data_IF_781112208071
#
_entry.id   IF_781112208071
#
_cell.length_a   1.000
_cell.length_b   1.000
_cell.length_c   1.000
_cell.angle_alpha   90.00
_cell.angle_beta   90.00
_cell.angle_gamma   90.00
#
_symmetry.space_group_name_H-M   'P 1'
#
loop_
_entity.id
_entity.type
_entity.pdbx_description
1 polymer ?
#
# COMPACT_ATOMS: atom_id res chain seq x y z
N UNK A 1 2.09 -17.50 21.57
CA UNK A 1 2.86 -17.02 20.73
C UNK A 1 3.90 -15.74 20.82
N UNK A 2 5.08 -16.00 20.49
CA UNK A 2 5.24 -14.45 20.70
C UNK A 2 4.98 -13.60 19.78
N UNK A 3 5.00 -12.46 19.86
CA UNK A 3 4.79 -11.04 19.08
C UNK A 3 5.42 -11.08 18.14
N UNK A 4 5.41 -10.68 17.20
CA UNK A 4 6.12 -10.20 16.06
C UNK A 4 6.91 -8.71 16.14
N UNK A 5 8.12 -8.79 16.55
CA UNK A 5 9.17 -7.96 16.79
C UNK A 5 9.27 -6.80 15.48
N UNK A 6 8.87 -5.81 15.11
CA UNK A 6 8.62 -4.92 14.40
C UNK A 6 8.94 -3.32 14.58
N UNK A 7 10.18 -3.15 13.68
CA UNK A 7 10.87 -1.66 13.56
C UNK A 7 10.55 -0.73 12.23
N UNK A 8 10.38 0.66 12.09
CA UNK A 8 9.94 1.36 11.15
C UNK A 8 10.54 2.17 10.90
N UNK A 9 11.29 2.41 9.82
CA UNK A 9 12.41 3.22 9.20
C UNK A 9 11.61 3.92 8.24
N UNK A 10 11.27 5.49 8.87
CA UNK A 10 10.69 6.32 7.98
C UNK A 10 9.18 6.50 8.48
N UNK A 11 8.59 7.61 9.20
CA UNK A 11 7.61 7.81 9.92
C UNK A 11 6.56 9.05 9.36
N UNK A 12 6.69 9.27 7.68
CA UNK A 12 5.85 9.55 7.24
C UNK A 12 5.00 9.29 6.95
N UNK A 13 3.62 9.89 6.04
CA UNK A 13 2.41 9.11 5.83
C UNK A 13 2.05 7.55 6.56
N UNK A 14 2.64 6.95 5.87
CA UNK A 14 2.73 5.00 5.40
C UNK A 14 3.34 4.87 6.74
N UNK A 15 4.72 4.91 7.45
CA UNK A 15 5.26 4.64 8.50
C UNK A 15 4.03 4.83 9.53
N UNK A 16 3.71 6.23 9.68
CA UNK A 16 2.71 6.31 10.54
C UNK A 16 1.06 5.43 10.32
N UNK A 17 0.92 5.51 9.44
CA UNK A 17 -0.36 4.37 9.32
C UNK A 17 -0.31 2.98 9.45
N UNK A 18 1.20 2.64 9.27
CA UNK A 18 1.47 1.05 9.51
C UNK A 18 1.87 1.04 10.90
N UNK A 19 1.98 1.94 11.85
CA UNK A 19 2.10 2.11 13.42
C UNK A 19 0.98 1.90 13.89
N UNK A 20 -0.33 2.70 13.23
CA UNK A 20 -1.37 3.02 14.15
C UNK A 20 -1.85 1.47 13.59
N UNK A 21 -1.78 0.59 12.05
CA UNK A 21 -2.20 -0.61 12.33
C UNK A 21 -1.99 -1.30 12.76
N UNK A 22 -0.51 -1.46 13.16
CA UNK A 22 0.18 -2.22 13.89
C UNK A 22 -0.08 -2.13 15.49
N UNK A 23 -0.22 -1.13 16.07
CA UNK A 23 -0.14 -0.79 17.41
C UNK A 23 -1.05 -1.98 18.43
N UNK A 24 -1.84 -1.94 17.96
CA UNK A 24 -3.20 -2.75 18.23
C UNK A 24 -3.90 -4.39 17.86
N UNK A 25 -2.71 -4.58 16.94
CA UNK A 25 -2.50 -6.00 17.14
C UNK A 25 -2.06 -6.33 18.16
N UNK A 26 -2.92 -8.03 18.41
CA UNK A 26 -1.76 -8.55 19.45
C UNK A 26 -1.24 -9.34 18.92
N UNK A 27 -0.92 -10.01 17.53
CA UNK A 27 0.46 -10.40 17.26
C UNK A 27 1.80 -9.73 16.69
N UNK A 28 1.98 -8.31 16.77
CA UNK A 28 2.72 -7.14 16.67
C UNK A 28 3.18 -6.52 17.54
N UNK A 29 4.19 -6.16 17.78
CA UNK A 29 5.47 -5.43 18.92
C UNK A 29 6.04 -4.31 17.93
N UNK A 30 5.62 -3.65 18.35
CA UNK A 30 6.67 -1.65 17.49
C UNK A 30 7.37 -1.66 18.16
N UNK A 31 8.58 -2.36 18.27
CA UNK A 31 9.91 -2.03 19.16
C UNK A 31 10.88 -0.68 18.50
N UNK A 32 10.80 -0.60 17.75
CA UNK A 32 11.32 0.81 17.21
C UNK A 32 10.98 1.62 15.62
N UNK A 33 11.41 2.55 16.28
CA UNK A 33 11.15 3.77 14.33
C UNK A 33 12.62 4.56 14.83
N UNK A 34 12.90 4.59 13.16
CA UNK A 34 13.83 5.86 12.86
C UNK A 34 13.42 7.15 11.81
N UNK A 35 13.34 7.80 11.96
CA UNK A 35 13.27 9.12 11.13
C UNK A 35 13.76 10.29 11.68
N UNK A 36 14.79 11.45 10.95
CA UNK A 36 15.13 12.26 10.81
C UNK A 36 14.53 13.78 11.68
N UNK A 37 13.02 13.63 12.52
CA UNK A 37 13.02 14.15 13.60
C UNK A 37 12.13 13.73 14.90
N UNK A 38 12.48 14.44 15.91
CA UNK A 38 12.93 14.02 17.09
C UNK A 38 11.42 13.21 17.87
N UNK A 39 11.79 12.62 18.83
CA UNK A 39 10.32 12.07 19.55
C UNK A 39 9.37 12.85 19.47
N UNK A 40 9.22 14.44 19.87
CA UNK A 40 7.96 15.08 20.47
C UNK A 40 7.47 15.52 19.11
N UNK A 41 8.28 15.32 18.02
CA UNK A 41 7.08 15.95 16.90
C UNK A 41 7.10 14.85 16.58
N UNK A 42 7.30 13.55 16.49
CA UNK A 42 6.81 12.47 16.40
C UNK A 42 5.49 11.56 17.03
N UNK A 43 6.01 12.42 18.52
CA UNK A 43 4.62 12.21 19.24
C UNK A 43 3.53 13.38 18.94
N UNK A 44 3.63 14.12 18.45
CA UNK A 44 2.52 15.98 17.65
C UNK A 44 2.00 14.74 16.57
N UNK A 45 3.01 14.29 15.23
CA UNK A 45 2.47 13.82 14.20
C UNK A 45 1.92 12.36 14.49
N UNK A 46 1.74 11.45 15.59
CA UNK A 46 0.83 10.47 15.46
C UNK A 46 -0.32 10.77 16.30
N UNK A 47 -0.47 11.95 17.25
CA UNK A 47 -1.72 12.12 17.91
C UNK A 47 -2.42 12.72 16.88
N UNK A 48 -1.66 13.72 15.85
CA UNK A 48 -3.22 14.47 15.49
C UNK A 48 -2.96 14.01 13.60
N UNK A 49 -3.77 13.91 12.79
CA UNK A 49 -3.81 12.97 11.72
C UNK A 49 -5.37 13.99 11.01
N UNK A 50 -5.01 14.92 10.04
CA UNK A 50 -6.27 15.22 9.13
C UNK A 50 -6.96 14.52 8.49
N UNK A 51 -6.47 13.48 7.99
CA UNK A 51 -7.25 11.84 7.57
C UNK A 51 -7.99 11.19 8.67
N UNK A 52 -7.12 10.88 8.98
CA UNK A 52 -7.90 9.22 9.67
C UNK A 52 -7.50 10.11 11.38
N UNK A 53 -7.89 11.88 11.54
CA UNK A 53 -8.12 11.40 12.96
C UNK A 53 -7.05 11.43 14.26
N UNK A 54 -7.60 11.82 15.22
CA UNK A 54 -6.68 11.67 16.40
C UNK A 54 -6.54 10.36 16.37
N UNK A 55 -5.39 10.03 16.94
CA UNK A 55 -4.95 8.63 17.82
C UNK A 55 -5.46 8.03 19.06
N UNK A 56 -6.09 6.91 18.93
CA UNK A 56 -6.84 6.37 20.04
C UNK A 56 -5.66 5.62 20.32
N UNK A 57 -5.72 5.81 21.92
CA UNK A 57 -4.39 6.09 22.46
C UNK A 57 -3.70 6.99 23.28
N UNK A 58 -2.74 6.57 24.33
CA UNK A 58 -1.63 7.40 24.68
C UNK A 58 -0.66 7.30 24.55
N UNK A 59 -0.10 8.72 23.94
CA UNK A 59 1.38 8.85 23.56
C UNK A 59 1.93 10.20 24.43
N UNK A 60 3.25 9.78 24.70
CA UNK A 60 4.11 10.69 25.36
C UNK A 60 5.74 10.35 24.99
N UNK A 61 6.54 11.13 25.89
CA UNK A 61 8.07 10.99 25.38
C UNK A 61 8.33 10.75 26.90
N UNK A 62 9.91 9.87 26.74
CA UNK A 62 10.57 9.55 27.97
C UNK A 62 12.01 9.30 27.14
N UNK A 63 12.72 10.62 27.53
CA UNK A 63 13.68 11.07 26.91
C UNK A 63 14.01 11.25 25.50
N UNK A 64 14.65 10.56 24.51
CA UNK A 64 14.62 10.45 23.44
C UNK A 64 13.27 9.53 22.73
N UNK A 65 12.88 8.67 23.29
CA UNK A 65 11.89 7.83 22.93
C UNK A 65 10.47 8.00 23.19
N UNK A 66 9.37 7.02 22.27
CA UNK A 66 8.34 7.74 22.05
C UNK A 66 7.59 6.05 23.22
N UNK A 67 6.96 6.70 24.30
CA UNK A 67 5.61 6.15 25.37
C UNK A 67 4.63 5.86 24.69
N UNK A 68 4.06 4.68 23.73
CA UNK A 68 2.57 4.47 23.20
C UNK A 68 1.77 3.70 23.99
N UNK A 69 0.68 3.75 24.69
CA UNK A 69 -0.42 2.79 25.64
C UNK A 69 0.63 2.06 26.51
N UNK A 70 1.70 2.93 27.24
CA UNK A 70 2.76 2.33 28.22
C UNK A 70 4.22 1.40 27.65
N UNK A 71 4.11 1.24 26.53
CA UNK A 71 5.55 0.65 25.75
C UNK A 71 6.49 1.75 25.17
N UNK A 72 7.85 1.27 25.62
CA UNK A 72 8.24 1.95 25.62
C UNK A 72 8.98 1.64 24.33
N UNK A 73 9.31 2.61 23.13
CA UNK A 73 9.49 2.62 21.41
C UNK A 73 10.66 3.34 21.24
N UNK A 74 11.53 2.87 20.89
CA UNK A 74 13.14 3.54 20.97
C UNK A 74 12.78 4.06 19.51
N UNK A 75 13.74 5.65 19.56
CA UNK A 75 13.65 6.50 18.65
C UNK A 75 15.14 6.57 18.62
N UNK A 76 15.49 6.25 16.80
CA UNK A 76 16.83 6.93 16.23
C UNK A 76 16.38 7.88 15.10
N UNK A 77 17.76 8.70 14.89
CA UNK A 77 17.89 9.81 13.85
C UNK A 77 19.11 9.37 13.20
N UNK A 78 19.06 7.95 11.87
CA UNK A 78 20.24 7.67 11.20
C UNK A 78 19.73 7.94 9.73
N UNK A 79 20.81 8.30 9.07
CA UNK A 79 20.31 8.35 7.56
C UNK A 79 21.08 7.09 7.19
N UNK A 80 21.76 6.04 7.98
CA UNK A 80 22.44 4.68 7.45
C UNK A 80 22.03 3.97 7.82
N UNK A 81 20.79 2.69 6.91
CA UNK A 81 20.16 1.95 7.89
C UNK A 81 21.47 0.66 8.43
N UNK A 82 22.88 0.47 8.07
CA UNK A 82 23.73 -0.15 8.92
C UNK A 82 24.34 0.29 10.26
N UNK A 83 23.62 1.39 10.48
CA UNK A 83 23.87 2.09 11.94
C UNK A 83 22.71 2.13 13.24
N UNK A 84 22.06 1.41 12.36
CA UNK A 84 20.23 1.50 12.98
C UNK A 84 20.69 0.74 14.62
N UNK A 85 21.20 -0.55 14.72
CA UNK A 85 21.41 -1.58 15.53
C UNK A 85 20.05 -2.23 15.97
N UNK A 86 19.37 -2.71 14.81
CA UNK A 86 17.70 -3.39 14.95
C UNK A 86 18.22 -4.71 15.82
N UNK A 87 19.09 -4.93 16.47
CA UNK A 87 20.00 -6.47 16.99
C UNK A 87 19.55 -5.84 18.53
N UNK A 88 19.68 -4.96 18.99
CA UNK A 88 19.46 -4.17 20.53
C UNK A 88 18.12 -4.14 20.82
N UNK A 89 17.18 -4.35 20.10
CA UNK A 89 15.61 -4.24 19.92
C UNK A 89 14.92 -5.44 19.95
N UNK A 90 15.82 -6.26 19.24
CA UNK A 90 15.31 -7.67 18.98
C UNK A 90 14.13 -7.19 17.83
N UNK A 91 14.38 -6.51 16.70
CA UNK A 91 13.58 -5.84 15.80
C UNK A 91 13.88 -7.02 14.63
N UNK A 92 12.58 -7.90 14.30
CA UNK A 92 13.18 -9.50 13.51
C UNK A 92 12.62 -8.38 11.91
N UNK A 93 11.33 -8.02 11.42
CA UNK A 93 11.20 -7.20 10.78
C UNK A 93 11.14 -5.46 10.49
N UNK A 94 11.54 -5.49 9.39
CA UNK A 94 11.63 -3.68 9.03
C UNK A 94 10.87 -3.44 8.59
N UNK A 95 9.99 -2.25 8.06
CA UNK A 95 9.02 -1.81 7.35
C UNK A 95 9.92 -0.38 6.89
N UNK A 96 10.15 -0.60 5.99
CA UNK A 96 10.98 0.53 4.83
C UNK A 96 10.14 1.44 4.37
N UNK A 97 10.00 2.56 5.00
CA UNK A 97 9.00 3.54 4.48
C UNK A 97 9.83 4.70 4.06
N UNK A 98 10.63 4.93 3.77
CA UNK A 98 11.41 6.06 3.49
C UNK A 98 11.38 6.71 2.16
N UNK A 99 10.97 5.12 0.93
CA UNK A 99 10.74 5.89 -0.44
C UNK A 99 12.28 5.63 -0.63
N UNK A 100 13.29 5.72 0.00
CA UNK A 100 14.55 5.93 -0.37
C UNK A 100 15.52 4.27 -0.83
N UNK A 101 14.95 3.53 -0.02
CA UNK A 101 15.80 1.97 0.03
C UNK A 101 14.92 1.29 -0.58
N UNK A 102 15.22 1.30 -1.97
CA UNK A 102 13.48 0.34 -2.57
C UNK A 102 14.44 -0.71 -3.46
N UNK A 103 16.12 -1.24 -3.49
CA UNK A 103 16.72 -2.20 -4.01
C UNK A 103 16.83 -3.24 -2.60
N UNK A 104 17.13 -4.39 -2.94
CA UNK A 104 18.05 -5.71 -1.90
C UNK A 104 19.26 -4.66 -1.56
N UNK A 105 19.92 -4.40 -2.87
CA UNK A 105 21.55 -3.26 -2.29
C UNK A 105 21.17 -2.50 -1.40
N UNK A 106 20.24 -1.28 -1.93
CA UNK A 106 20.67 -0.28 -1.03
C UNK A 106 19.76 -0.51 0.45
N UNK A 107 18.74 -1.70 0.41
CA UNK A 107 18.17 -1.90 2.24
C UNK A 107 19.22 -2.83 2.82
N UNK A 108 20.18 -3.42 2.42
CA UNK A 108 21.23 -4.47 2.91
C UNK A 108 21.68 -4.28 4.60
N UNK A 109 21.82 -2.69 4.72
CA UNK A 109 22.10 -2.04 5.88
C UNK A 109 21.26 -2.43 6.86
N UNK A 110 20.00 -2.55 6.65
CA UNK A 110 19.23 -2.94 7.81
C UNK A 110 18.90 -4.60 8.20
N UNK A 111 19.20 -5.66 7.15
CA UNK A 111 20.08 -6.78 7.76
C UNK A 111 21.31 -7.41 8.54
N UNK A 112 22.62 -6.11 8.16
CA UNK A 112 23.70 -5.76 8.96
C UNK A 112 23.69 -5.32 9.93
N UNK A 113 22.07 -4.74 10.52
CA UNK A 113 22.31 -4.08 11.91
C UNK A 113 20.99 -4.70 12.46
N UNK A 114 21.14 -6.29 11.97
CA UNK A 114 20.50 -7.16 13.26
C UNK A 114 18.48 -7.35 12.59
N UNK A 115 18.42 -6.79 11.87
CA UNK A 115 16.88 -7.11 10.77
C UNK A 115 16.84 -8.75 10.15
N UNK A 116 15.84 -9.18 10.50
CA UNK A 116 15.81 -10.76 9.76
C UNK A 116 15.26 -10.50 8.17
N UNK A 117 14.65 -9.36 8.17
CA UNK A 117 13.50 -9.27 6.99
C UNK A 117 13.23 -7.51 6.76
N UNK A 118 13.41 -7.35 5.43
CA UNK A 118 12.22 -5.84 5.37
C UNK A 118 11.56 -6.50 4.28
N UNK A 119 10.31 -5.11 4.45
CA UNK A 119 9.39 -5.14 3.65
C UNK A 119 9.33 -3.76 3.13
N UNK A 120 9.36 -3.65 1.98
CA UNK A 120 9.54 -2.11 1.44
C UNK A 120 8.23 -2.00 1.38
N UNK A 121 7.71 -0.64 1.62
CA UNK A 121 6.50 -0.30 1.75
C UNK A 121 6.10 0.80 0.52
N UNK A 122 6.48 0.58 -1.11
CA UNK A 122 6.73 0.85 -2.12
C UNK A 122 7.10 0.10 -3.15
N UNK A 123 6.99 0.28 -4.56
CA UNK A 123 7.39 -1.07 -5.34
C UNK A 123 8.98 -0.77 -5.62
N UNK A 124 9.52 -2.47 -5.54
CA UNK A 124 10.85 -1.95 -5.47
C UNK A 124 11.04 -1.67 -7.21
N UNK A 125 12.43 -1.39 -6.78
CA UNK A 125 13.52 -0.99 -8.45
C UNK A 125 13.83 -1.61 -8.79
N UNK A 126 14.76 -3.06 -8.23
CA UNK A 126 15.47 -3.92 -8.64
C UNK A 126 14.35 -5.83 -8.83
N UNK A 127 15.06 -7.16 -8.65
CA UNK A 127 13.87 -8.04 -9.05
C UNK A 127 13.44 -8.17 -7.33
N UNK A 128 13.42 -7.17 -6.45
CA UNK A 128 12.99 -7.99 -5.45
C UNK A 128 11.24 -8.15 -5.10
N UNK A 129 10.92 -9.24 -4.59
CA UNK A 129 9.60 -9.88 -5.20
C UNK A 129 8.65 -8.99 -4.44
N UNK A 130 7.67 -8.27 -5.20
CA UNK A 130 6.53 -7.50 -4.76
C UNK A 130 5.39 -8.90 -4.25
N UNK A 131 4.41 -8.35 -3.27
CA UNK A 131 3.37 -9.45 -2.97
C UNK A 131 2.29 -8.56 -2.94
N UNK A 132 0.85 -9.18 -3.31
CA UNK A 132 -0.20 -8.66 -3.22
C UNK A 132 -1.09 -9.40 -2.44
N UNK A 133 -1.54 -9.21 -1.55
CA UNK A 133 -1.67 -10.30 -0.59
C UNK A 133 -3.53 -10.65 -1.02
N UNK A 134 -3.89 -11.97 -0.96
CA UNK A 134 -4.80 -12.64 -1.96
C UNK A 134 -4.29 -13.03 -3.31
N UNK A 135 -3.66 -12.58 -3.76
CA UNK A 135 -3.20 -12.39 -5.17
C UNK A 135 -2.04 -13.81 -5.46
N UNK A 136 -0.72 -13.13 -4.52
CA UNK A 136 0.82 -13.80 -4.84
C UNK A 136 1.27 -14.26 -3.85
N UNK A 137 0.62 -13.74 -2.13
CA UNK A 137 1.21 -13.80 -1.48
C UNK A 137 1.84 -15.59 -1.00
N UNK A 138 1.05 -16.64 -1.88
CA UNK A 138 1.45 -17.88 -1.79
C UNK A 138 3.14 -18.48 -2.23
N UNK A 139 3.05 -17.46 -3.29
CA UNK A 139 4.43 -17.77 -3.71
C UNK A 139 6.06 -16.96 -2.82
N UNK A 140 5.58 -16.54 -1.20
CA UNK A 140 6.54 -16.43 -0.53
C UNK A 140 7.57 -17.31 0.00
N UNK A 141 8.41 -17.47 0.07
CA UNK A 141 9.34 -18.39 0.55
C UNK A 141 10.38 -17.85 1.92
N UNK A 142 10.51 -18.82 2.62
CA UNK A 142 11.46 -18.10 3.86
C UNK A 142 12.33 -17.65 3.65
N UNK A 143 12.93 -18.00 2.76
CA UNK A 143 14.53 -17.66 2.19
C UNK A 143 14.87 -15.75 1.68
N UNK A 144 13.76 -15.72 1.37
CA UNK A 144 13.08 -14.35 1.35
C UNK A 144 13.34 -13.04 2.11
N UNK A 145 14.70 -12.56 2.21
CA UNK A 145 14.47 -11.16 3.20
C UNK A 145 14.45 -10.19 2.93
N UNK A 146 14.30 -9.94 1.92
CA UNK A 146 13.61 -9.15 1.24
C UNK A 146 12.32 -8.83 0.57
N UNK A 147 11.05 -8.37 0.43
CA UNK A 147 10.07 -8.22 -0.36
C UNK A 147 9.53 -6.75 -0.54
N UNK A 148 8.57 -6.50 -1.29
CA UNK A 148 8.05 -5.03 -1.70
C UNK A 148 6.28 -5.70 -1.55
N UNK A 149 5.83 -4.63 -0.66
CA UNK A 149 4.17 -4.57 -1.06
C UNK A 149 3.70 -3.79 -1.99
N UNK A 150 4.12 -4.00 -3.05
CA UNK A 150 3.90 -2.88 -4.10
C UNK A 150 3.41 -1.30 -3.86
N UNK A 151 2.44 -1.39 -4.92
CA UNK A 151 1.87 -0.28 -4.62
C UNK A 151 0.17 0.32 -4.54
N UNK A 152 -0.07 1.14 -3.47
CA UNK A 152 -1.32 1.32 -3.58
C UNK A 152 -2.46 0.83 -4.48
N UNK A 153 -1.70 1.54 -5.51
CA UNK A 153 -2.59 1.56 -6.87
C UNK A 153 -2.99 -0.12 -7.17
N UNK A 154 -1.58 -0.44 -7.20
CA UNK A 154 -1.13 -2.31 -7.88
C UNK A 154 -2.00 -2.69 -6.83
N UNK A 155 -2.22 -2.95 -5.44
CA UNK A 155 -3.06 -3.53 -4.36
C UNK A 155 -4.70 -3.53 -4.72
N UNK A 156 -4.79 -2.15 -5.33
CA UNK A 156 -6.13 -1.92 -5.72
C UNK A 156 -6.35 -2.98 -7.49
N UNK A 157 -5.70 -3.04 -8.17
CA UNK A 157 -5.76 -2.89 -9.31
C UNK A 157 -5.62 -4.73 -9.74
N UNK A 158 -4.44 -5.02 -8.55
CA UNK A 158 -4.58 -6.89 -8.96
C UNK A 158 -5.58 -8.17 -8.41
N UNK A 159 -6.12 -7.69 -7.43
CA UNK A 159 -7.30 -8.10 -7.04
C UNK A 159 -8.23 -8.17 -7.91
N UNK A 160 -8.73 -7.35 -8.65
CA UNK A 160 -10.02 -6.98 -9.36
C UNK A 160 -9.00 -7.59 -10.75
N UNK A 161 -8.30 -7.37 -11.45
CA UNK A 161 -7.32 -7.81 -12.25
C UNK A 161 -7.55 -9.15 -12.47
N UNK A 162 -7.22 -9.86 -11.15
CA UNK A 162 -7.00 -11.92 -10.98
C UNK A 162 -8.24 -12.24 -10.94
N UNK A 163 -8.98 -11.62 -10.34
CA UNK A 163 -11.15 -12.63 -10.43
C UNK A 163 -11.29 -12.07 -12.38
N UNK A 164 -11.15 -11.27 -12.83
CA UNK A 164 -11.35 -11.10 -13.98
C UNK A 164 -10.72 -11.88 -15.25
N UNK A 165 -9.52 -11.50 -14.77
CA UNK A 165 -8.06 -12.60 -15.94
C UNK A 165 -8.54 -14.34 -15.72
N UNK A 166 -8.64 -14.93 -14.52
CA UNK A 166 -9.17 -16.25 -14.03
C UNK A 166 -10.38 -16.54 -14.48
N UNK A 167 -11.84 -15.51 -14.74
CA UNK A 167 -12.62 -16.36 -15.47
C UNK A 167 -12.62 -16.07 -16.75
N UNK A 168 -12.51 -15.06 -17.22
CA UNK A 168 -12.37 -14.06 -18.50
C UNK A 168 -11.55 -13.72 -19.27
N UNK A 169 -10.52 -14.04 -19.04
CA UNK A 169 -9.12 -13.84 -20.06
C UNK A 169 -8.92 -12.38 -20.57
N UNK A 170 -8.11 -11.70 -19.69
CA UNK A 170 -8.17 -10.55 -19.76
C UNK A 170 -6.99 -10.26 -21.05
N UNK A 171 -7.14 -9.93 -22.61
CA UNK A 171 -6.62 -9.99 -23.93
C UNK A 171 -5.32 -8.79 -23.55
N UNK A 172 -6.45 -7.68 -23.35
CA UNK A 172 -5.74 -6.16 -23.09
C UNK A 172 -6.19 -5.25 -22.53
N UNK A 173 -5.81 -4.16 -21.47
CA UNK A 173 -6.34 -3.53 -20.84
C UNK A 173 -5.67 -1.91 -20.50
N UNK A 174 -6.43 -0.70 -20.45
CA UNK A 174 -5.80 0.57 -19.95
C UNK A 174 -6.41 0.90 -18.61
N UNK A 175 -5.53 1.42 -17.71
CA UNK A 175 -5.58 1.80 -16.41
C UNK A 175 -5.97 2.98 -16.27
N UNK A 176 -6.18 3.60 -15.69
CA UNK A 176 -6.16 4.94 -15.26
C UNK A 176 -6.66 5.14 -13.75
N UNK A 177 -5.97 5.96 -12.83
CA UNK A 177 -6.46 5.86 -11.39
C UNK A 177 -6.39 7.40 -11.13
N UNK A 178 -7.55 7.97 -10.58
CA UNK A 178 -7.88 9.37 -10.04
C UNK A 178 -7.27 9.10 -8.71
N UNK A 179 -6.14 9.74 -8.72
CA UNK A 179 -5.55 9.33 -7.37
C UNK A 179 -5.82 11.07 -6.27
N UNK A 180 -5.83 10.46 -5.24
CA UNK A 180 -5.61 11.60 -4.16
C UNK A 180 -4.36 12.22 -4.02
N UNK A 181 -4.32 13.57 -3.59
CA UNK A 181 -2.93 14.50 -3.58
C UNK A 181 -1.89 13.52 -2.64
N UNK A 182 -1.17 13.14 -2.71
CA UNK A 182 0.27 13.13 -1.92
C UNK A 182 1.34 13.92 -1.12
N UNK A 183 2.04 13.69 -0.39
CA UNK A 183 2.82 14.42 0.64
C UNK A 183 4.45 15.01 -0.82
N UNK A 184 4.56 14.03 -1.77
CA UNK A 184 5.48 14.66 -2.90
C UNK A 184 4.99 15.58 -3.69
N UNK A 185 3.41 16.01 -3.97
CA UNK A 185 3.27 16.79 -4.63
C UNK A 185 3.47 17.93 -4.02
N UNK A 186 3.34 19.31 -4.61
CA UNK A 186 3.56 21.03 -4.37
C UNK A 186 1.81 21.84 -3.82
N UNK A 187 1.59 22.13 -3.02
CA UNK A 187 0.68 22.94 -2.49
C UNK A 187 0.25 23.96 -3.15
N UNK A 188 1.65 24.93 -3.64
CA UNK A 188 1.86 25.93 -4.57
C UNK A 188 2.70 25.87 -5.54
N UNK A 189 2.35 26.14 -6.58
CA UNK A 189 3.53 26.31 -7.89
C UNK A 189 4.92 26.07 -6.94
N UNK A 190 5.70 25.63 -7.50
CA UNK A 190 7.09 24.94 -7.04
C UNK A 190 7.87 24.14 -8.42
N UNK A 191 8.96 24.30 -8.14
CA UNK A 191 9.79 23.45 -8.87
C UNK A 191 9.75 21.84 -8.34
N UNK A 192 9.68 21.30 -9.71
CA UNK A 192 10.15 20.06 -9.41
C UNK A 192 10.99 19.40 -10.78
N UNK A 193 11.80 18.68 -10.86
CA UNK A 193 12.62 18.96 -11.92
C UNK A 193 12.64 17.58 -12.78
N UNK A 194 11.78 16.40 -11.49
CA UNK A 194 11.60 14.98 -12.03
C UNK A 194 10.21 15.16 -13.05
N UNK A 195 9.48 15.97 -12.47
CA UNK A 195 8.20 15.91 -13.24
C UNK A 195 7.46 16.74 -12.69
N UNK A 196 7.84 17.83 -13.95
CA UNK A 196 7.18 19.53 -13.54
C UNK A 196 5.49 19.43 -13.51
N UNK A 197 4.43 19.01 -13.78
CA UNK A 197 3.32 18.65 -13.54
C UNK A 197 3.01 18.05 -12.18
N UNK A 198 3.62 17.73 -11.23
CA UNK A 198 3.97 17.07 -9.84
C UNK A 198 4.61 18.53 -8.85
N UNK A 199 5.04 19.64 -9.48
CA UNK A 199 5.13 20.75 -9.67
C UNK A 199 4.48 21.76 -9.17
N UNK A 200 3.15 21.66 -9.70
CA UNK A 200 1.97 22.28 -9.49
C UNK A 200 1.37 21.84 -8.69
N UNK A 201 0.12 23.61 -8.50
CA UNK A 201 -0.46 23.55 -7.36
C UNK A 201 -1.67 22.05 -6.81
N UNK A 202 -1.43 20.80 -6.46
CA UNK A 202 -2.18 20.06 -5.82
C UNK A 202 -3.60 20.29 -5.78
N UNK A 203 -4.17 21.45 -4.53
CA UNK A 203 -5.35 21.46 -4.49
C UNK A 203 -6.22 22.58 -5.40
N UNK A 204 -5.53 23.00 -6.37
CA UNK A 204 -5.85 23.44 -7.71
C UNK A 204 -5.65 23.32 -8.95
N UNK A 205 -6.10 21.70 -8.85
CA UNK A 205 -5.44 21.45 -10.29
C UNK A 205 -6.35 19.57 -10.46
N UNK A 206 -6.22 19.37 -11.56
CA UNK A 206 -6.08 17.92 -11.81
C UNK A 206 -5.03 17.24 -12.65
N UNK A 207 -4.06 16.99 -12.52
CA UNK A 207 -2.99 16.50 -12.80
C UNK A 207 -2.24 15.36 -13.34
N UNK A 208 -2.19 14.93 -14.58
CA UNK A 208 -1.52 13.76 -15.03
C UNK A 208 -0.44 13.25 -14.81
N UNK A 209 -0.34 12.38 -14.01
CA UNK A 209 1.02 11.74 -13.94
C UNK A 209 1.23 10.25 -14.17
N UNK A 210 2.35 10.19 -14.09
CA UNK A 210 2.97 8.47 -14.80
C UNK A 210 2.61 7.29 -13.55
N UNK A 211 1.97 6.27 -13.64
CA UNK A 211 2.21 5.37 -12.78
C UNK A 211 3.02 4.45 -13.34
N UNK A 212 3.73 3.04 -12.56
CA UNK A 212 3.96 2.04 -12.89
C UNK A 212 3.34 0.99 -12.24
N UNK A 213 1.85 0.89 -11.57
CA UNK A 213 1.17 0.37 -10.69
C UNK A 213 0.57 -0.87 -12.21
N UNK A 214 0.16 -0.46 -13.21
CA UNK A 214 -0.52 -1.50 -13.87
C UNK A 214 0.16 -2.51 -14.61
N UNK A 215 1.61 -1.80 -15.06
CA UNK A 215 2.85 -2.91 -15.04
C UNK A 215 3.12 -3.77 -14.41
N UNK A 216 3.31 -3.66 -13.21
CA UNK A 216 3.68 -4.17 -11.86
C UNK A 216 2.36 -5.13 -11.25
N UNK A 217 1.43 -4.63 -11.83
CA UNK A 217 0.47 -6.21 -11.84
C UNK A 217 1.27 -7.35 -12.47
N UNK A 218 1.98 -7.06 -14.00
CA UNK A 218 2.43 -8.58 -14.55
C UNK A 218 3.81 -8.95 -13.97
N UNK A 219 4.16 -8.23 -12.56
CA UNK A 219 5.45 -8.96 -11.38
C UNK A 219 4.57 -9.90 -10.96
N UNK A 220 3.45 -9.76 -10.36
CA UNK A 220 2.52 -10.70 -8.96
C UNK A 220 1.76 -11.42 -10.20
N UNK A 221 1.04 -11.01 -11.01
CA UNK A 221 0.38 -11.56 -12.07
C UNK A 221 1.12 -12.40 -13.30
N UNK A 222 2.31 -12.84 -13.49
CA UNK A 222 3.01 -12.87 -14.72
C UNK A 222 1.94 -13.46 -15.98
N UNK A 223 0.90 -14.30 -16.15
CA UNK A 223 0.29 -13.83 -17.44
C UNK A 223 -0.82 -12.56 -17.90
N UNK A 224 -0.60 -11.62 -17.06
CA UNK A 224 -0.40 -10.52 -17.23
C UNK A 224 0.38 -9.83 -17.94
N UNK A 225 1.42 -9.92 -17.84
CA UNK A 225 2.72 -9.44 -18.32
C UNK A 225 2.41 -8.92 -19.77
N UNK A 226 2.88 -7.44 -19.87
CA UNK A 226 2.85 -6.76 -21.10
C UNK A 226 1.23 -7.03 -21.87
N UNK A 227 0.10 -6.57 -20.78
CA UNK A 227 -1.24 -6.70 -20.96
C UNK A 227 -1.83 -5.37 -20.69
N UNK A 228 -1.21 -5.02 -19.53
CA UNK A 228 -2.19 -3.78 -18.57
C UNK A 228 -0.73 -2.82 -19.02
N UNK A 229 -1.62 -1.54 -19.08
CA UNK A 229 -0.62 -0.19 -18.79
C UNK A 229 -1.44 0.94 -18.09
N UNK A 230 -0.96 2.08 -17.90
CA UNK A 230 -1.47 3.03 -17.44
C UNK A 230 -0.98 4.29 -16.89
N UNK A 231 -2.11 5.27 -16.67
CA UNK A 231 -1.86 6.42 -16.11
C UNK A 231 -2.22 7.34 -15.11
N UNK A 232 -2.18 8.11 -14.06
CA UNK A 232 -3.03 8.48 -12.81
C UNK A 232 -3.23 9.78 -13.68
N UNK A 233 -4.50 10.21 -12.44
CA UNK A 233 -4.60 12.10 -12.17
C UNK A 233 -4.67 11.93 -11.16
N UNK A 234 -3.90 12.81 -10.61
CA UNK A 234 -3.93 13.27 -9.24
C UNK A 234 -4.91 14.38 -9.21
N UNK A 235 -5.89 14.70 -8.42
CA UNK A 235 -6.88 15.01 -7.74
C UNK A 235 -7.04 15.89 -6.59
N UNK A 236 -7.74 16.90 -6.14
CA UNK A 236 -7.97 17.68 -5.20
C UNK A 236 -8.52 17.61 -4.26
N UNK A 237 -8.02 15.58 -3.52
CA UNK A 237 -8.93 15.14 -2.47
C UNK A 237 -7.56 14.54 -1.34
N UNK A 238 -7.64 14.53 -0.41
CA UNK A 238 -6.65 14.58 0.93
C UNK A 238 -6.55 12.54 0.61
N UNK A 239 -7.61 11.61 0.90
CA UNK A 239 -7.51 10.42 0.44
C UNK A 239 -7.96 9.92 -0.46
N UNK A 240 -8.70 8.84 -0.79
CA UNK A 240 -9.33 7.85 -0.69
C UNK A 240 -9.08 8.01 -2.67
N UNK A 241 -8.72 6.78 -3.35
CA UNK A 241 -8.92 6.86 -5.14
C UNK A 241 -8.83 5.75 -5.34
N UNK A 242 -9.47 5.89 -6.81
CA UNK A 242 -9.86 4.93 -7.55
C UNK A 242 -9.33 4.40 -8.45
N UNK A 243 -9.65 3.01 -9.07
CA UNK A 243 -9.26 2.58 -10.24
C UNK A 243 -10.21 2.22 -11.08
N UNK A 244 -10.09 3.03 -12.88
CA UNK A 244 -10.77 3.22 -13.40
C UNK A 244 -9.97 1.83 -14.79
N UNK A 245 -10.64 1.02 -15.00
CA UNK A 245 -9.90 -0.43 -15.72
C UNK A 245 -10.98 -0.80 -16.85
N UNK A 246 -10.42 -0.43 -17.90
CA UNK A 246 -10.78 -0.63 -19.21
C UNK A 246 -10.49 -1.91 -19.94
N UNK A 247 -10.55 -3.10 -20.16
CA UNK A 247 -10.30 -4.18 -20.27
C UNK A 247 -11.17 -4.56 -21.84
N UNK A 248 -10.15 -5.02 -23.01
CA UNK A 248 -10.82 -6.27 -23.95
C UNK A 248 -10.57 -7.74 -22.98
N UNK A 249 -11.69 -8.50 -23.26
CA UNK A 249 -11.44 -10.35 -22.28
C UNK A 249 -11.85 -11.17 -23.81
N UNK A 250 -11.18 -12.09 -23.44
CA UNK A 250 -10.76 -12.80 -24.73
C UNK A 250 -11.81 -13.75 -25.19
N UNK A 251 -12.97 -13.91 -23.86
CA UNK A 251 -13.97 -14.82 -23.44
C UNK A 251 -14.92 -14.26 -23.61
N UNK A 252 -16.17 -14.00 -24.26
CA UNK A 252 -17.32 -13.55 -23.66
C UNK A 252 -18.10 -13.55 -22.40
N UNK A 253 -18.69 -12.60 -22.14
CA UNK A 253 -19.15 -12.43 -21.06
C UNK A 253 -20.21 -11.66 -20.72
N UNK A 254 -21.11 -11.39 -20.18
CA UNK A 254 -22.18 -10.61 -19.53
C UNK A 254 -21.46 -9.11 -18.16
N UNK A 255 -21.91 -8.00 -18.41
CA UNK A 255 -21.88 -7.63 -16.73
C UNK A 255 -22.40 -8.01 -15.38
N UNK A 256 -23.57 -8.67 -16.06
CA UNK A 256 -23.80 -9.46 -14.07
C UNK A 256 -23.24 -10.52 -14.00
N UNK A 257 -22.47 -11.50 -14.88
CA UNK A 257 -21.26 -12.34 -14.70
C UNK A 257 -20.31 -12.16 -14.09
N UNK A 258 -19.51 -10.58 -14.35
CA UNK A 258 -18.44 -10.02 -13.72
C UNK A 258 -18.99 -9.39 -12.67
N UNK A 259 -19.83 -8.87 -12.66
CA UNK A 259 -20.60 -8.82 -10.74
C UNK A 259 -20.70 -9.74 -10.03
N UNK A 260 -21.40 -10.82 -10.43
CA UNK A 260 -21.23 -12.31 -9.61
C UNK A 260 -20.03 -12.96 -9.14
N UNK A 261 -18.66 -12.63 -10.38
CA UNK A 261 -17.74 -13.22 -10.18
C UNK A 261 -16.51 -12.32 -9.04
N UNK A 262 -17.01 -10.91 -8.97
CA UNK A 262 -16.33 -10.30 -8.16
C UNK A 262 -16.97 -10.22 -7.10
N UNK A 263 -18.28 -10.68 -6.66
CA UNK A 263 -18.77 -10.56 -5.62
C UNK A 263 -18.44 -12.42 -4.74
N UNK A 264 -18.64 -13.16 -5.62
CA UNK A 264 -18.11 -14.24 -5.10
C UNK A 264 -16.67 -14.23 -4.71
N UNK A 265 -15.85 -13.69 -5.34
CA UNK A 265 -14.80 -13.48 -4.68
C UNK A 265 -14.61 -13.03 -3.35
N UNK A 266 -15.03 -11.67 -3.29
CA UNK A 266 -14.67 -11.10 -2.27
C UNK A 266 -15.06 -11.19 -0.82
N UNK A 267 -16.48 -12.08 -0.54
CA UNK A 267 -17.14 -13.19 -0.16
C UNK A 267 -15.93 -14.36 0.30
N UNK A 268 -15.31 -14.80 -0.16
CA UNK A 268 -14.55 -15.98 -0.62
C UNK A 268 -13.33 -15.81 -0.15
N UNK A 269 -12.41 -16.37 -2.00
CA UNK A 269 -10.29 -16.15 -1.62
C UNK A 269 -10.42 -15.35 -1.30
N UNK A 270 -10.98 -13.82 -1.86
CA UNK A 270 -10.02 -12.27 -1.74
C UNK A 270 -10.80 -11.87 -0.25
N UNK A 271 -11.83 -12.33 0.45
CA UNK A 271 -12.20 -11.64 1.69
C UNK A 271 -10.98 -11.44 2.50
N UNK A 272 -11.61 -9.88 2.96
CA UNK A 272 -10.80 -8.98 3.53
C UNK A 272 -9.69 -8.10 2.67
N UNK A 273 -9.44 -8.53 1.39
CA UNK A 273 -8.75 -7.81 0.43
C UNK A 273 -9.47 -7.16 -0.99
N UNK A 274 -10.50 -7.93 -1.16
CA UNK A 274 -11.99 -7.27 -2.61
C UNK A 274 -12.32 -7.12 -1.47
N UNK A 275 -13.62 -5.92 -1.79
CA UNK A 275 -14.87 -5.54 -1.15
C UNK A 275 -15.56 -5.35 -2.57
N UNK A 276 -17.13 -5.29 -2.11
CA UNK A 276 -17.71 -5.33 -3.68
C UNK A 276 -19.05 -4.39 -2.81
N UNK A 277 -19.51 -3.47 -3.63
CA UNK A 277 -20.29 -2.30 -3.37
C UNK A 277 -21.51 -2.66 -4.55
N UNK A 278 -22.66 -2.10 -4.19
CA UNK A 278 -23.87 -1.88 -5.66
C UNK A 278 -24.76 -0.62 -4.96
N UNK A 279 -23.98 0.19 -4.01
CA UNK A 279 -24.54 1.57 -3.40
C UNK A 279 -24.09 2.61 -4.01
N UNK A 280 -24.75 3.57 -3.96
CA UNK A 280 -24.41 5.18 -4.86
C UNK A 280 -23.33 5.79 -3.83
N UNK A 281 -22.26 5.57 -3.90
CA UNK A 281 -20.90 5.51 -3.27
C UNK A 281 -19.88 6.69 -3.46
N UNK A 282 -19.30 7.70 -2.95
CA UNK A 282 -18.37 8.55 -3.51
C UNK A 282 -17.09 7.97 -2.73
N UNK A 283 -15.89 8.50 -2.97
CA UNK A 283 -14.32 8.71 -1.99
C UNK A 283 -14.79 8.36 -0.51
N UNK A 284 -15.22 9.05 -0.39
CA UNK A 284 -15.34 9.25 1.48
C UNK A 284 -15.45 8.50 2.35
N UNK A 285 -16.59 7.90 1.23
CA UNK A 285 -17.12 6.77 2.32
C UNK A 285 -16.24 5.14 2.45
N UNK A 286 -15.44 5.38 1.69
CA UNK A 286 -13.94 4.42 1.95
C UNK A 286 -13.02 4.66 2.72
N UNK A 287 -12.62 5.96 3.52
CA UNK A 287 -12.24 6.21 4.50
C UNK A 287 -12.12 5.47 5.49
N UNK A 288 -10.49 5.10 6.02
CA UNK A 288 -10.52 4.21 6.80
C UNK A 288 -10.81 2.26 6.29
N UNK A 289 -11.21 2.17 5.28
CA UNK A 289 -11.37 0.80 4.51
C UNK A 289 -10.26 -0.12 4.86
N UNK A 290 -9.91 -1.22 5.53
CA UNK A 290 -8.74 -1.67 5.27
C UNK A 290 -8.52 -2.66 3.91
N UNK A 291 -9.36 -2.63 3.18
CA UNK A 291 -9.79 -3.74 2.13
C UNK A 291 -8.77 -3.00 1.05
N UNK A 292 -8.53 -3.21 0.30
CA UNK A 292 -7.68 -2.55 -0.82
C UNK A 292 -8.35 -1.97 -2.52
N UNK A 293 -8.93 -3.25 -2.20
CA UNK A 293 -9.68 -2.74 -3.84
C UNK A 293 -11.14 -2.85 -3.36
N UNK A 294 -12.08 -2.14 -3.62
CA UNK A 294 -13.67 -2.22 -3.28
C UNK A 294 -14.51 -2.40 -4.72
N UNK A 295 -14.73 -2.98 -5.13
CA UNK A 295 -15.46 -3.12 -6.56
C UNK A 295 -16.55 -2.76 -6.72
N UNK A 296 -16.83 -1.54 -7.31
CA UNK A 296 -18.27 -0.84 -7.32
C UNK A 296 -18.97 -1.10 -8.75
N UNK A 297 -20.14 -1.74 -8.82
CA UNK A 297 -20.79 -2.42 -9.39
C UNK A 297 -21.91 -1.36 -10.23
N UNK A 298 -22.07 -0.49 -9.92
CA UNK A 298 -22.70 0.48 -10.78
C UNK A 298 -21.98 1.50 -11.05
N UNK A 299 -21.02 1.45 -10.93
CA UNK A 299 -20.23 2.42 -11.31
C UNK A 299 -19.13 1.96 -13.43
N UNK A 300 -19.41 0.91 -13.13
CA UNK A 300 -19.04 0.14 -14.39
C UNK A 300 -19.40 0.04 -15.25
N UNK A 301 -19.42 -0.02 -16.98
CA UNK A 301 -20.06 0.13 -18.02
C UNK A 301 -19.39 -1.22 -19.08
N UNK A 302 -20.25 -1.82 -19.94
CA UNK A 302 -19.98 -2.53 -20.61
C UNK A 302 -20.82 -2.36 -22.37
N UNK A 303 -19.74 -2.49 -22.92
CA UNK A 303 -19.91 -1.75 -24.59
C UNK A 303 -20.50 -3.02 -25.13
N UNK A 304 -20.09 -4.12 -25.36
CA UNK A 304 -20.28 -5.37 -26.07
C UNK A 304 -19.71 -6.59 -25.00
N UNK A 305 -19.95 -8.00 -25.44
CA UNK A 305 -19.93 -9.15 -25.02
C UNK A 305 -18.06 -9.30 -24.41
N UNK A 306 -17.34 -8.25 -24.57
CA UNK A 306 -16.21 -9.15 -24.64
C UNK A 306 -15.26 -7.42 -23.58
N UNK A 307 -15.89 -6.22 -24.38
CA UNK A 307 -15.00 -4.57 -23.80
C UNK A 307 -15.87 -4.19 -22.81
N UNK A 308 -14.99 -3.74 -21.38
CA UNK A 308 -16.04 -3.46 -19.95
C UNK A 308 -14.87 -2.69 -19.62
N UNK A 309 -15.32 -1.58 -19.17
CA UNK A 309 -14.45 -0.50 -18.25
C UNK A 309 -15.36 -1.06 -16.09
N UNK A 310 -14.28 -1.19 -16.06
CA UNK A 310 -14.45 -1.13 -14.43
C UNK A 310 -14.39 -0.64 -12.56
N UNK A 311 -14.88 -0.10 -11.95
CA UNK A 311 -14.52 0.78 -11.28
C UNK A 311 -13.96 0.01 -9.97
N UNK A 312 -12.84 0.47 -8.84
CA UNK A 312 -12.31 -0.24 -7.88
C UNK A 312 -11.86 1.04 -6.64
N UNK A 313 -12.73 1.41 -5.95
CA UNK A 313 -12.43 2.13 -4.41
C UNK A 313 -11.08 1.50 -3.99
N UNK A 314 -10.23 2.80 -2.89
CA UNK A 314 -9.02 1.92 -2.41
C UNK A 314 -9.00 3.36 -1.33
N UNK A 315 -9.01 3.60 0.32
CA UNK A 315 -7.90 3.86 0.71
C UNK A 315 -6.67 3.85 0.56
N UNK A 316 -6.12 4.89 -0.48
CA UNK A 316 -4.79 4.50 -0.70
C UNK A 316 -3.73 4.61 0.69
N UNK A 317 -3.50 4.91 1.79
CA UNK A 317 -3.00 4.94 3.22
C UNK A 317 -3.55 3.97 3.56
N UNK A 318 -4.79 3.79 4.37
CA UNK A 318 -5.07 2.68 5.48
C UNK A 318 -5.05 1.44 4.52
N UNK A 319 -5.53 1.46 4.05
CA UNK A 319 -5.62 -0.21 3.08
C UNK A 319 -4.49 -0.61 3.24
N UNK A 320 -3.67 0.16 2.20
CA UNK A 320 -2.83 -0.41 1.86
C UNK A 320 -1.14 -0.22 3.18
N UNK A 321 -1.40 0.21 4.07
CA UNK A 321 -0.69 0.42 5.64
C UNK A 321 -1.04 -0.93 6.05
N UNK A 322 -2.70 -1.44 6.24
CA UNK A 322 -3.19 -2.52 6.79
C UNK A 322 -2.32 -4.00 6.37
N UNK A 323 -2.34 -3.56 4.77
CA UNK A 323 -1.87 -5.00 3.79
C UNK A 323 -0.45 -4.82 4.04
N UNK A 324 0.35 -4.08 4.28
CA UNK A 324 1.87 -4.38 4.80
C UNK A 324 2.07 -4.94 5.90
N UNK A 325 1.15 -4.69 7.16
CA UNK A 325 1.17 -5.76 8.43
C UNK A 325 0.68 -7.31 7.96
N UNK A 326 -0.38 -6.92 7.41
CA UNK A 326 -0.97 -8.54 6.68
C UNK A 326 0.22 -9.22 6.13
N UNK A 327 0.99 -8.82 5.58
CA UNK A 327 2.32 -9.01 5.01
C UNK A 327 2.89 -9.94 6.03
N UNK A 328 3.58 -8.82 6.67
CA UNK A 328 4.61 -9.41 7.75
C UNK A 328 4.16 -10.41 8.39
N UNK A 329 2.69 -11.00 9.14
CA UNK A 329 1.50 -11.53 9.93
C UNK A 329 2.17 -12.83 9.49
N UNK A 330 1.79 -12.78 7.58
CA UNK A 330 2.02 -13.92 6.98
C UNK A 330 3.00 -14.30 6.39
N UNK A 331 4.07 -13.74 6.34
CA UNK A 331 5.81 -13.99 6.37
C UNK A 331 6.38 -14.91 7.63
N UNK A 332 5.37 -14.23 8.99
CA UNK A 332 5.75 -14.72 10.05
C UNK A 332 4.95 -16.73 10.63
N UNK A 333 4.47 -16.38 9.64
CA UNK A 333 3.42 -17.60 9.76
C UNK A 333 3.86 -18.78 8.89
N UNK A 334 4.87 -18.69 7.75
CA UNK A 334 5.66 -19.61 7.30
C UNK A 334 7.10 -20.15 8.17
N UNK A 335 7.38 -19.29 9.10
CA UNK A 335 8.30 -19.96 9.72
C UNK A 335 8.45 -21.35 10.06
#
# INVERSE_FOLDING_TARGET
MNKINIAINGFGRIGRLVFRAAINNPNINIVGINDLIDANYMSYMLRYDTTHGRFNGEVSVDGKDLVVNGNKIRVTSERDPANLNWSDINAEYVVESTGLFLTEDSAKGHLSSGAKKVVMSAPSKDDTPMFVMGVNNANYSTDMNFVSNASCTTNCLAPMAKVLHDNFEIESGLMTTVHAATASQKIVDGPSMKDWRGGRAAFSNIIPSSTGAAKAVGKVIPSLNGKLTGMAFRVPTVDVSVVDLTVNLTKETTYEEICSAMKSASENELNGVLGYTDEAVVSTDFLGDSRTSIFDSDAGIMLNNKFVKLVSWYDNEWGYSSKVVELIEYMNSKK
#
